data_IF_709314865532
#
_entry.id   IF_709314865532
#
_cell.length_a   1.000
_cell.length_b   1.000
_cell.length_c   1.000
_cell.angle_alpha   90.00
_cell.angle_beta   90.00
_cell.angle_gamma   90.00
#
_symmetry.space_group_name_H-M   'P 1'
#
loop_
_entity.id
_entity.type
_entity.pdbx_description
1 polymer ?
#
# COMPACT_ATOMS: atom_id res chain seq x y z
N UNK A 1 24.52 31.85 -38.81
CA UNK A 1 23.09 31.28 -38.00
C UNK A 1 22.39 30.54 -38.45
N UNK A 2 22.40 30.01 -39.93
CA UNK A 2 21.74 28.85 -40.31
C UNK A 2 22.01 27.61 -41.18
N UNK A 3 23.76 27.79 -41.11
CA UNK A 3 24.44 26.22 -41.27
C UNK A 3 24.43 25.32 -39.67
N UNK A 4 24.47 26.40 -38.27
CA UNK A 4 25.07 25.15 -37.04
C UNK A 4 23.55 24.94 -36.77
N UNK A 5 22.58 25.71 -37.48
CA UNK A 5 20.75 25.01 -36.80
C UNK A 5 20.39 24.14 -38.04
N UNK A 6 20.72 23.89 -39.09
CA UNK A 6 20.80 22.44 -40.07
C UNK A 6 21.29 21.57 -39.33
N UNK A 7 22.60 21.82 -38.96
CA UNK A 7 23.73 20.75 -38.29
C UNK A 7 23.02 20.11 -37.07
N UNK A 8 22.24 20.84 -36.65
CA UNK A 8 21.67 20.10 -35.14
C UNK A 8 20.31 19.71 -35.13
N UNK A 9 19.66 19.91 -36.54
CA UNK A 9 18.39 19.66 -37.16
C UNK A 9 18.63 18.13 -37.44
N UNK A 10 19.70 17.89 -38.56
CA UNK A 10 20.16 16.43 -38.83
C UNK A 10 20.60 15.38 -37.55
N UNK A 11 21.70 15.99 -37.02
CA UNK A 11 22.10 15.55 -36.04
C UNK A 11 21.14 14.85 -34.96
N UNK A 12 19.59 15.86 -34.66
CA UNK A 12 18.66 15.33 -33.73
C UNK A 12 18.10 14.45 -34.69
N UNK A 13 17.64 14.84 -35.83
CA UNK A 13 17.21 13.84 -36.97
C UNK A 13 17.85 12.43 -36.87
N UNK A 14 18.76 12.09 -36.87
CA UNK A 14 19.98 11.14 -36.99
C UNK A 14 19.79 10.36 -35.85
N UNK A 15 19.80 10.89 -34.82
CA UNK A 15 19.70 10.17 -33.65
C UNK A 15 18.12 9.96 -33.14
N UNK A 16 17.15 10.49 -33.58
CA UNK A 16 15.66 10.05 -33.75
C UNK A 16 15.52 9.04 -34.41
N UNK A 17 16.14 8.93 -35.70
CA UNK A 17 15.95 7.71 -36.63
C UNK A 17 17.17 6.35 -36.20
N UNK A 18 17.89 6.51 -35.63
CA UNK A 18 18.79 5.35 -34.38
C UNK A 18 17.92 5.19 -33.09
N UNK A 19 17.22 5.67 -32.70
CA UNK A 19 16.07 5.65 -31.39
C UNK A 19 15.29 4.77 -32.25
N UNK A 20 14.38 5.04 -32.91
CA UNK A 20 12.91 4.49 -33.59
C UNK A 20 13.53 2.68 -34.35
N UNK A 21 15.07 2.80 -35.00
CA UNK A 21 15.19 1.85 -35.63
C UNK A 21 15.75 0.84 -34.51
N UNK A 22 15.90 1.29 -32.83
CA UNK A 22 16.47 0.22 -31.77
C UNK A 22 15.36 -0.16 -31.31
N UNK A 23 14.19 0.68 -31.14
CA UNK A 23 12.93 0.19 -30.76
C UNK A 23 12.35 -0.52 -31.44
N UNK A 24 12.22 -0.54 -33.40
CA UNK A 24 11.51 -1.21 -34.12
C UNK A 24 12.67 -2.42 -33.73
N UNK A 25 14.01 -2.49 -33.85
CA UNK A 25 15.05 -3.62 -33.26
C UNK A 25 13.84 -4.42 -32.04
N UNK A 26 13.78 -4.33 -31.12
CA UNK A 26 13.42 -4.71 -29.68
C UNK A 26 11.96 -5.14 -29.96
N UNK A 27 11.23 -4.92 -30.76
CA UNK A 27 10.10 -4.81 -31.01
C UNK A 27 10.16 -6.18 -31.89
N UNK A 28 10.78 -6.18 -32.89
CA UNK A 28 10.62 -7.59 -34.00
C UNK A 28 11.97 -8.46 -33.37
N UNK A 29 12.83 -8.45 -32.78
CA UNK A 29 13.68 -9.23 -32.43
C UNK A 29 13.51 -10.10 -30.81
N UNK A 30 12.65 -9.47 -30.18
CA UNK A 30 12.70 -9.92 -28.47
C UNK A 30 11.41 -10.27 -28.85
N UNK A 31 10.62 -10.80 -28.32
CA UNK A 31 8.90 -11.30 -27.72
C UNK A 31 9.10 -11.17 -26.55
N UNK A 32 8.14 -10.44 -26.06
CA UNK A 32 8.13 -10.68 -24.69
C UNK A 32 7.98 -11.75 -23.83
N UNK A 33 7.03 -12.66 -25.06
CA UNK A 33 6.52 -13.55 -24.21
C UNK A 33 7.17 -14.54 -23.91
N UNK A 34 8.70 -14.90 -24.51
CA UNK A 34 9.35 -15.73 -23.98
C UNK A 34 9.84 -15.84 -22.71
N UNK A 35 9.69 -14.44 -22.12
CA UNK A 35 9.98 -14.19 -20.63
C UNK A 35 8.75 -14.68 -19.79
N UNK A 36 7.67 -15.03 -20.26
CA UNK A 36 6.86 -15.94 -19.04
C UNK A 36 7.79 -17.14 -18.46
N UNK A 37 8.02 -18.12 -19.17
CA UNK A 37 8.86 -19.03 -18.05
C UNK A 37 9.56 -18.64 -16.89
N UNK A 38 10.46 -17.68 -16.94
CA UNK A 38 10.95 -17.00 -16.25
C UNK A 38 11.01 -16.31 -15.28
N UNK A 39 9.30 -15.83 -15.29
CA UNK A 39 8.57 -15.17 -14.56
C UNK A 39 7.74 -15.66 -13.43
N UNK A 40 7.37 -16.65 -14.65
CA UNK A 40 6.62 -17.57 -13.46
C UNK A 40 7.49 -18.51 -12.45
N UNK A 41 8.77 -18.76 -12.81
CA UNK A 41 9.77 -19.46 -11.97
C UNK A 41 9.77 -18.63 -11.11
N UNK A 42 10.40 -17.49 -11.06
CA UNK A 42 10.84 -16.46 -10.12
C UNK A 42 9.43 -15.58 -9.02
N UNK A 43 8.67 -15.86 -9.46
CA UNK A 43 7.13 -16.07 -9.05
C UNK A 43 7.29 -17.21 -7.75
N UNK A 44 7.68 -18.42 -8.33
CA UNK A 44 7.39 -19.61 -7.48
C UNK A 44 8.29 -19.54 -6.21
N UNK A 45 9.89 -18.82 -6.76
CA UNK A 45 10.71 -18.74 -5.55
C UNK A 45 10.25 -17.79 -4.49
N UNK A 46 8.68 -17.19 -4.57
CA UNK A 46 8.49 -16.40 -3.59
C UNK A 46 7.21 -17.29 -3.12
N UNK A 47 6.63 -18.38 -3.11
CA UNK A 47 5.53 -19.19 -2.73
C UNK A 47 4.31 -18.08 -3.62
N UNK A 48 4.58 -18.13 -4.77
CA UNK A 48 3.41 -17.19 -5.70
C UNK A 48 3.20 -18.19 -7.04
N UNK A 49 2.29 -18.79 -6.94
CA UNK A 49 1.72 -19.39 -8.25
C UNK A 49 1.16 -18.51 -9.33
N UNK A 50 1.75 -18.07 -10.12
CA UNK A 50 1.38 -16.98 -11.27
C UNK A 50 0.79 -17.87 -12.85
N UNK A 51 -0.24 -17.76 -13.27
CA UNK A 51 -0.89 -18.04 -14.08
C UNK A 51 -0.70 -16.64 -15.51
N UNK A 52 -0.09 -16.03 -16.92
CA UNK A 52 -0.01 -15.39 -17.15
C UNK A 52 -0.71 -15.87 -18.45
N UNK A 53 -1.79 -15.86 -18.92
CA UNK A 53 -2.68 -15.89 -20.12
C UNK A 53 -3.33 -15.57 -21.15
N UNK A 54 -3.05 -13.49 -20.58
CA UNK A 54 -2.68 -12.81 -21.71
C UNK A 54 -1.19 -12.67 -21.92
N UNK A 55 -1.10 -11.75 -23.08
CA UNK A 55 0.11 -11.51 -24.01
C UNK A 55 0.67 -10.70 -23.02
N UNK A 56 1.87 -10.84 -23.27
CA UNK A 56 3.45 -9.67 -22.67
C UNK A 56 3.40 -8.34 -23.73
N UNK A 57 3.31 -7.65 -23.52
CA UNK A 57 3.43 -6.53 -24.68
C UNK A 57 4.69 -5.89 -24.55
N UNK A 58 5.18 -4.73 -25.29
CA UNK A 58 5.85 -3.88 -24.78
C UNK A 58 5.36 -2.98 -24.92
N UNK A 59 5.84 -1.48 -23.74
CA UNK A 59 4.86 -0.37 -23.69
C UNK A 59 6.88 0.95 -24.20
N UNK A 60 6.36 1.65 -24.59
CA UNK A 60 7.68 2.44 -24.76
C UNK A 60 7.37 3.65 -24.52
N UNK A 61 6.03 4.85 -24.24
CA UNK A 61 6.09 5.75 -23.92
C UNK A 61 4.85 5.38 -22.66
N UNK A 62 4.61 6.35 -21.60
CA UNK A 62 5.99 7.83 -21.52
C UNK A 62 7.13 6.85 -20.96
N UNK A 63 7.29 5.64 -20.21
CA UNK A 63 8.23 4.67 -19.88
C UNK A 63 8.38 3.47 -20.95
N UNK A 64 9.65 3.20 -20.97
CA UNK A 64 9.84 1.81 -21.54
C UNK A 64 9.50 1.06 -20.65
N UNK A 65 8.57 -0.59 -20.74
CA UNK A 65 8.51 -1.32 -20.09
C UNK A 65 7.65 -2.85 -20.40
N UNK A 66 7.00 -3.43 -20.09
CA UNK A 66 6.41 -4.16 -20.27
C UNK A 66 5.24 -4.38 -19.77
N UNK A 67 3.64 -4.33 -20.44
CA UNK A 67 2.77 -4.75 -19.81
C UNK A 67 2.33 -6.50 -20.03
N UNK A 68 1.61 -6.43 -19.43
CA UNK A 68 0.82 -8.09 -19.09
C UNK A 68 -0.56 -8.27 -18.55
N UNK A 69 -1.37 -8.68 -19.79
CA UNK A 69 -2.83 -8.29 -19.33
C UNK A 69 -3.36 -9.83 -18.36
N UNK A 70 -4.29 -9.99 -18.19
CA UNK A 70 -5.24 -11.23 -17.28
C UNK A 70 -3.58 -12.26 -16.82
N UNK A 71 -3.76 -11.51 -15.52
CA UNK A 71 -2.59 -12.31 -14.84
C UNK A 71 -3.47 -13.25 -13.71
N UNK A 72 -3.34 -14.09 -13.09
CA UNK A 72 -4.33 -14.68 -12.23
C UNK A 72 -2.79 -15.15 -11.51
N UNK A 73 -3.28 -14.86 -9.44
CA UNK A 73 -2.06 -15.33 -8.82
C UNK A 73 -3.01 -15.85 -7.41
N UNK A 74 -1.52 -16.33 -6.57
CA UNK A 74 -2.35 -17.37 -5.80
C UNK A 74 -0.77 -17.63 -4.53
N UNK A 75 -0.95 -16.83 -3.19
CA UNK A 75 0.00 -17.22 -2.62
C UNK A 75 0.03 -17.47 -1.45
N UNK A 76 0.10 -18.80 -1.62
CA UNK A 76 -0.28 -19.92 -0.61
C UNK A 76 -2.33 -19.74 0.21
N UNK A 77 -2.39 -19.72 0.98
CA UNK A 77 -3.87 -19.66 1.45
C UNK A 77 -3.86 -18.22 2.04
N UNK A 78 -3.00 -17.43 1.64
CA UNK A 78 -2.93 -15.71 2.24
C UNK A 78 -3.79 -15.32 0.98
N UNK A 79 -3.58 -15.44 -0.01
CA UNK A 79 -4.49 -14.53 -1.00
C UNK A 79 -4.24 -15.04 -2.30
N UNK A 80 -5.28 -14.77 -3.16
CA UNK A 80 -5.52 -15.41 -4.42
C UNK A 80 -5.78 -14.33 -5.57
N UNK A 81 -5.92 -14.20 -6.50
CA UNK A 81 -6.81 -13.17 -7.22
C UNK A 81 -6.46 -13.10 -8.39
N UNK A 82 -7.47 -12.07 -9.76
CA UNK A 82 -6.68 -11.61 -10.84
C UNK A 82 -7.08 -9.95 -11.18
N UNK A 83 -5.60 -9.99 -11.87
CA UNK A 83 -5.22 -8.95 -12.29
C UNK A 83 -5.54 -8.26 -13.93
N UNK A 84 -6.29 -7.60 -14.16
CA UNK A 84 -6.75 -7.26 -15.47
C UNK A 84 -5.25 -6.64 -16.12
N UNK A 85 -4.40 -5.69 -15.90
CA UNK A 85 -3.28 -5.77 -16.17
C UNK A 85 -2.62 -5.17 -15.32
N UNK A 86 -1.08 -5.55 -15.31
CA UNK A 86 0.56 -5.43 -14.77
C UNK A 86 1.30 -4.82 -15.56
N UNK A 87 1.60 -3.65 -15.09
CA UNK A 87 3.00 -3.02 -15.82
C UNK A 87 3.89 -3.10 -14.83
N UNK A 88 5.09 -3.20 -15.74
CA UNK A 88 6.13 -2.69 -14.81
C UNK A 88 7.58 -1.66 -16.02
N UNK A 89 7.64 -0.80 -15.69
CA UNK A 89 8.61 0.12 -16.53
C UNK A 89 9.38 0.99 -16.12
N UNK A 90 10.80 1.65 -16.93
CA UNK A 90 11.49 2.39 -15.87
C UNK A 90 11.60 3.49 -17.02
N UNK A 91 12.05 4.27 -16.25
CA UNK A 91 11.82 5.92 -16.74
C UNK A 91 13.26 5.92 -17.95
N UNK A 92 13.06 6.60 -19.33
CA UNK A 92 14.24 6.91 -20.25
C UNK A 92 15.31 6.91 -20.13
N UNK A 93 15.22 8.11 -18.49
CA UNK A 93 16.58 8.68 -17.78
C UNK A 93 17.51 7.59 -17.20
N UNK A 94 16.75 6.43 -16.40
CA UNK A 94 17.10 5.55 -15.59
C UNK A 94 18.17 4.67 -16.71
N UNK A 95 17.33 4.89 -17.95
CA UNK A 95 18.18 3.11 -18.87
C UNK A 95 19.28 4.12 -19.89
N UNK A 96 19.80 5.45 -19.33
CA UNK A 96 21.18 6.24 -20.11
C UNK A 96 21.51 5.96 -18.96
N UNK A 97 21.43 5.53 -17.76
CA UNK A 97 22.35 5.58 -16.69
C UNK A 97 22.92 4.34 -15.98
N UNK A 98 22.14 3.29 -16.63
CA UNK A 98 22.57 1.58 -16.25
C UNK A 98 23.75 1.77 -16.13
N UNK A 99 24.19 1.67 -14.94
CA UNK A 99 25.19 0.46 -14.93
C UNK A 99 25.52 -0.87 -14.91
N UNK A 100 25.66 -1.07 -16.04
CA UNK A 100 26.14 -2.49 -16.62
C UNK A 100 26.76 -3.19 -15.69
N UNK A 101 27.74 -2.66 -15.11
CA UNK A 101 28.42 -3.65 -13.83
C UNK A 101 27.51 -3.90 -12.42
N UNK A 102 26.49 -2.88 -12.63
CA UNK A 102 25.39 -3.69 -11.48
C UNK A 102 24.42 -5.02 -11.43
N UNK A 103 24.26 -5.64 -10.19
CA UNK A 103 23.67 -6.87 -11.10
C UNK A 103 21.59 -7.00 -10.98
N UNK A 104 21.83 -4.83 -10.46
CA UNK A 104 20.05 -4.65 -10.60
C UNK A 104 19.87 -3.73 -11.90
N UNK A 105 18.54 -3.83 -12.08
CA UNK A 105 18.04 -3.23 -13.13
C UNK A 105 16.68 -2.68 -12.35
N UNK A 106 16.90 -1.01 -12.72
CA UNK A 106 16.18 0.07 -11.98
C UNK A 106 14.85 -0.69 -12.51
N UNK A 107 14.08 -0.68 -11.52
CA UNK A 107 12.32 -0.58 -12.00
C UNK A 107 11.94 0.66 -11.16
N UNK A 108 11.69 1.47 -12.50
CA UNK A 108 11.32 2.92 -11.86
C UNK A 108 9.53 2.77 -11.35
N UNK A 109 8.75 2.23 -12.32
CA UNK A 109 7.69 1.95 -11.74
C UNK A 109 6.69 0.73 -11.81
N UNK A 110 5.37 0.84 -10.96
CA UNK A 110 5.05 -1.07 -11.31
C UNK A 110 3.39 -0.60 -11.14
N UNK A 111 2.57 -0.73 -11.78
CA UNK A 111 1.20 -0.42 -11.97
C UNK A 111 0.75 -1.81 -11.82
N UNK A 112 -0.84 -2.00 -10.85
CA UNK A 112 -1.82 -3.10 -11.02
C UNK A 112 -2.86 -2.05 -11.56
N UNK A 113 -3.84 -2.78 -12.64
CA UNK A 113 -4.99 -1.90 -12.87
C UNK A 113 -6.27 -3.08 -13.31
N UNK A 114 -7.43 -2.68 -12.38
CA UNK A 114 -8.20 -3.81 -12.29
C UNK A 114 -8.51 -4.81 -11.78
N UNK A 115 -7.65 -4.98 -10.78
CA UNK A 115 -7.43 -6.18 -9.91
C UNK A 115 -8.75 -6.44 -9.30
N UNK A 116 -9.28 -7.72 -9.04
CA UNK A 116 -9.82 -8.47 -8.18
C UNK A 116 -9.03 -9.22 -7.07
N UNK A 117 -8.88 -9.19 -6.30
CA UNK A 117 -8.29 -9.60 -5.02
C UNK A 117 -8.62 -9.87 -3.56
N UNK A 118 -8.51 -11.50 -3.37
CA UNK A 118 -9.34 -12.20 -2.42
C UNK A 118 -8.34 -12.11 -1.48
N UNK A 119 -8.18 -11.66 -0.11
CA UNK A 119 -7.37 -11.78 0.74
C UNK A 119 -8.03 -13.25 2.21
N UNK A 120 -7.43 -14.43 2.36
CA UNK A 120 -7.94 -15.18 3.35
C UNK A 120 -8.70 -14.27 4.51
N UNK A 121 -8.36 -15.48 5.72
CA UNK A 121 -8.73 -14.97 6.68
C UNK A 121 -7.59 -14.16 7.55
N UNK A 122 -7.16 -12.99 7.49
CA UNK A 122 -6.49 -11.94 8.21
C UNK A 122 -6.11 -12.49 9.86
N UNK A 123 -7.09 -12.83 10.43
CA UNK A 123 -7.30 -13.31 12.09
C UNK A 123 -8.21 -14.91 12.34
N UNK A 124 -7.77 -15.56 13.15
CA UNK A 124 -8.65 -16.56 13.45
C UNK A 124 -10.07 -16.00 14.06
N UNK A 125 -11.38 -16.65 12.52
CA UNK A 125 -12.50 -16.58 12.81
C UNK A 125 -13.19 -14.97 12.32
N UNK A 126 -12.16 -14.24 11.11
CA UNK A 126 -12.37 -13.43 10.53
C UNK A 126 -12.63 -14.03 8.92
N UNK A 127 -14.14 -12.74 8.67
CA UNK A 127 -14.22 -13.19 7.06
C UNK A 127 -13.02 -12.72 5.96
N UNK A 128 -12.82 -13.94 4.73
CA UNK A 128 -12.34 -12.66 3.61
C UNK A 128 -12.38 -11.78 3.13
N UNK A 129 -11.51 -11.05 2.91
CA UNK A 129 -11.62 -9.58 2.10
C UNK A 129 -11.51 -9.74 0.87
N UNK A 130 -12.38 -9.14 0.21
CA UNK A 130 -12.45 -9.33 -1.47
C UNK A 130 -11.72 -7.63 -1.49
N UNK A 131 -11.09 -7.62 -2.02
CA UNK A 131 -10.55 -6.09 -3.22
C UNK A 131 -11.28 -6.32 -4.40
N UNK A 132 -12.01 -5.26 -4.76
CA UNK A 132 -12.63 -5.01 -6.47
C UNK A 132 -12.12 -3.99 -6.63
N UNK A 133 -12.09 -3.85 -7.85
CA UNK A 133 -11.47 -2.34 -8.63
C UNK A 133 -10.21 -1.81 -8.23
N UNK A 134 -9.14 -2.72 -7.39
CA UNK A 134 -7.93 -2.55 -7.12
C UNK A 134 -7.37 -1.76 -7.89
N UNK A 135 -6.64 -0.95 -7.95
CA UNK A 135 -6.05 -0.32 -8.67
C UNK A 135 -4.49 0.31 -7.69
N UNK A 136 -3.38 -0.32 -8.04
CA UNK A 136 -2.19 0.39 -6.92
C UNK A 136 -1.10 0.63 -7.84
N UNK A 137 -0.30 1.57 -7.81
CA UNK A 137 0.80 2.05 -8.53
C UNK A 137 1.94 2.58 -7.36
N UNK A 138 3.26 2.25 -7.93
CA UNK A 138 4.19 2.31 -7.36
C UNK A 138 5.65 3.58 -8.46
N UNK A 139 6.20 4.46 -8.41
CA UNK A 139 7.09 5.28 -8.72
C UNK A 139 8.02 5.60 -8.49
N UNK A 140 8.50 5.22 -9.17
CA UNK A 140 10.21 5.59 -8.66
C UNK A 140 10.65 4.73 -7.71
N UNK A 141 10.44 3.19 -7.82
CA UNK A 141 10.71 2.25 -6.73
C UNK A 141 12.14 2.28 -6.15
N UNK A 142 12.47 1.94 -5.64
CA UNK A 142 14.30 1.88 -4.75
C UNK A 142 13.88 1.09 -4.02
N UNK A 143 15.44 0.17 -3.94
CA UNK A 143 15.44 -0.68 -2.96
C UNK A 143 17.10 0.13 -1.93
N UNK A 144 17.36 1.04 -2.64
CA UNK A 144 18.65 1.92 -1.86
C UNK A 144 18.87 2.87 -1.05
N UNK A 145 17.46 3.16 -0.68
CA UNK A 145 16.90 4.34 -0.01
C UNK A 145 16.47 5.66 -0.44
N UNK A 146 16.26 5.84 -1.50
CA UNK A 146 15.64 6.90 -2.32
C UNK A 146 14.17 6.87 -1.92
N UNK A 147 13.05 7.62 -2.15
CA UNK A 147 11.99 8.24 -1.85
C UNK A 147 11.37 7.50 -3.42
N UNK A 148 10.19 6.42 -3.14
CA UNK A 148 9.27 6.44 -3.94
C UNK A 148 7.93 6.68 -3.43
N UNK A 149 6.94 6.86 -4.50
CA UNK A 149 5.51 6.63 -3.90
C UNK A 149 4.55 5.53 -4.26
N UNK A 150 3.48 5.53 -3.57
CA UNK A 150 2.35 4.54 -3.86
C UNK A 150 1.41 5.02 -3.68
N UNK A 151 0.42 5.25 -4.68
CA UNK A 151 -0.83 5.40 -4.65
C UNK A 151 -1.54 3.98 -4.82
N UNK A 152 -3.02 3.77 -4.32
CA UNK A 152 -3.81 2.59 -4.39
C UNK A 152 -5.38 2.91 -4.31
N UNK A 153 -5.75 1.88 -4.53
CA UNK A 153 -7.40 2.37 -4.96
C UNK A 153 -8.17 0.90 -4.69
N UNK A 154 -9.43 0.85 -4.20
CA UNK A 154 -10.05 -0.74 -4.27
C UNK A 154 -11.08 -0.20 -3.41
N UNK A 155 -12.48 -1.39 -4.14
CA UNK A 155 -14.06 -1.12 -3.27
C UNK A 155 -13.59 -2.82 -2.41
N UNK A 156 -13.86 -2.00 -1.05
CA UNK A 156 -13.87 -3.30 -0.15
C UNK A 156 -15.57 -3.42 0.52
N UNK A 157 -15.74 -4.49 0.73
CA UNK A 157 -16.99 -4.67 1.02
C UNK A 157 -17.99 -4.24 0.03
N UNK A 158 -19.16 -4.13 0.58
CA UNK A 158 -20.68 -4.17 -0.55
C UNK A 158 -20.17 -2.61 -1.53
N UNK A 159 -18.68 -2.19 -1.00
CA UNK A 159 -18.68 -1.13 -2.54
C UNK A 159 -18.10 0.31 -1.91
N UNK A 160 -17.74 -0.19 -0.41
CA UNK A 160 -16.75 0.66 -0.04
C UNK A 160 -15.13 1.47 -0.75
N UNK A 161 -15.67 2.42 -1.21
CA UNK A 161 -14.23 3.06 -1.87
C UNK A 161 -12.91 3.30 -0.71
N UNK A 162 -11.74 2.58 -0.64
CA UNK A 162 -10.46 2.50 -0.04
C UNK A 162 -9.31 3.41 -0.90
N UNK A 163 -8.74 4.38 -0.08
CA UNK A 163 -7.69 5.14 -0.81
C UNK A 163 -6.33 5.32 -0.32
N UNK A 164 -5.81 5.07 -0.94
CA UNK A 164 -4.32 5.37 0.29
C UNK A 164 -3.18 5.93 -0.63
N UNK A 165 -2.42 6.79 -0.39
CA UNK A 165 -1.32 7.33 -0.50
C UNK A 165 -0.15 7.10 0.43
N UNK A 166 1.03 7.48 -0.37
CA UNK A 166 2.49 6.72 0.94
C UNK A 166 3.60 7.21 -0.12
N UNK A 167 4.47 8.19 0.83
CA UNK A 167 5.91 8.27 -0.02
C UNK A 167 6.31 7.35 1.07
N UNK A 168 7.23 6.62 0.66
CA UNK A 168 8.33 5.34 0.89
C UNK A 168 9.64 5.36 1.05
N UNK A 169 10.40 5.28 1.74
CA UNK A 169 11.91 5.01 1.73
C UNK A 169 12.46 3.48 2.14
N UNK A 170 12.79 2.57 1.42
CA UNK A 170 13.18 1.64 1.80
C UNK A 170 14.50 1.32 1.75
N UNK A 171 15.62 0.73 2.94
CA UNK A 171 16.58 0.36 2.57
C UNK A 171 16.93 -0.81 2.79
N UNK A 172 17.38 -1.18 1.57
CA UNK A 172 17.89 -3.14 2.36
C UNK A 172 19.30 -3.51 1.92
N UNK A 173 20.11 -4.70 2.65
CA UNK A 173 21.35 -5.25 2.41
C UNK A 173 20.85 -6.24 1.25
N UNK A 174 21.61 -4.94 0.22
CA UNK A 174 22.14 -5.98 -1.04
C UNK A 174 22.61 -7.49 -0.99
N UNK A 175 23.64 -7.40 0.17
CA UNK A 175 24.44 -8.51 -0.17
C UNK A 175 23.45 -9.66 0.68
N UNK A 176 22.49 -9.43 1.78
CA UNK A 176 21.56 -10.39 2.47
C UNK A 176 20.33 -10.56 2.03
N UNK A 177 19.89 -9.66 1.70
CA UNK A 177 18.56 -9.34 0.97
C UNK A 177 18.08 -8.57 2.30
N UNK A 178 18.17 -8.37 3.19
CA UNK A 178 17.25 -8.03 4.56
C UNK A 178 16.91 -6.68 4.52
N UNK A 179 15.74 -6.11 5.00
CA UNK A 179 14.96 -4.90 4.71
C UNK A 179 15.85 -4.55 6.17
N UNK A 180 16.46 -3.07 5.90
CA UNK A 180 17.06 -3.01 7.54
C UNK A 180 16.60 -1.68 8.04
N UNK A 181 15.69 -0.68 7.19
CA UNK A 181 14.74 0.55 7.06
C UNK A 181 13.88 0.83 5.82
N UNK A 182 12.63 1.03 6.84
CA UNK A 182 11.82 1.27 6.14
C UNK A 182 11.18 2.36 6.96
N UNK A 183 10.99 3.68 5.95
CA UNK A 183 10.26 5.07 6.36
C UNK A 183 8.98 5.32 5.71
N UNK A 184 7.74 5.29 6.07
CA UNK A 184 6.74 6.00 5.63
C UNK A 184 6.35 7.45 6.01
N UNK A 185 5.98 8.21 4.65
CA UNK A 185 5.95 9.64 5.27
C UNK A 185 4.76 9.79 4.89
N UNK A 186 3.87 10.92 5.07
CA UNK A 186 2.51 11.49 4.45
C UNK A 186 1.93 10.49 3.80
N UNK A 187 1.77 9.24 5.00
CA UNK A 187 1.01 8.25 4.91
C UNK A 187 -0.61 9.38 4.53
N UNK A 188 -1.04 8.75 3.70
CA UNK A 188 -2.68 9.44 3.61
C UNK A 188 -3.52 8.29 3.49
N UNK A 189 -4.65 7.92 3.95
CA UNK A 189 -5.83 6.81 3.56
C UNK A 189 -7.67 7.13 3.80
N UNK A 190 -8.13 7.10 3.47
CA UNK A 190 -9.45 7.14 3.00
C UNK A 190 -10.60 6.02 3.02
N UNK A 191 -11.60 6.25 3.93
CA UNK A 191 -12.61 5.26 3.67
C UNK A 191 -13.91 5.66 4.45
N UNK A 192 -14.79 5.87 3.47
CA UNK A 192 -15.84 5.99 3.88
C UNK A 192 -16.62 7.28 4.69
N UNK A 193 -15.53 8.10 4.10
CA UNK A 193 -15.40 9.61 5.06
C UNK A 193 -14.66 9.68 6.20
N UNK A 194 -14.04 9.05 6.43
CA UNK A 194 -12.73 8.97 7.74
C UNK A 194 -11.75 9.04 6.65
N UNK A 195 -10.80 9.97 7.10
CA UNK A 195 -9.82 10.17 6.83
C UNK A 195 -8.41 9.84 7.91
N UNK A 196 -7.70 9.08 7.24
CA UNK A 196 -6.42 8.37 8.46
C UNK A 196 -4.96 9.30 7.76
N UNK A 197 -4.14 9.45 9.10
CA UNK A 197 -2.62 10.22 8.37
C UNK A 197 -1.74 9.93 8.93
N UNK A 198 -0.82 9.15 8.84
CA UNK A 198 0.35 8.95 9.64
C UNK A 198 1.67 8.93 8.96
N UNK A 199 2.74 8.48 9.77
CA UNK A 199 3.75 8.11 9.86
C UNK A 199 4.95 7.12 10.52
N UNK A 200 5.64 6.31 9.76
CA UNK A 200 5.96 5.35 10.27
C UNK A 200 7.56 5.17 10.34
N UNK A 201 8.59 4.86 10.99
CA UNK A 201 10.06 4.57 10.63
C UNK A 201 10.03 3.38 11.40
N UNK A 202 10.77 2.01 10.87
CA UNK A 202 10.91 0.92 11.31
C UNK A 202 12.22 0.29 10.51
N UNK A 203 12.72 0.02 11.38
CA UNK A 203 14.45 -0.62 11.84
C UNK A 203 14.60 -2.03 11.96
N UNK A 204 15.67 -2.63 11.65
CA UNK A 204 16.38 -3.63 12.28
C UNK A 204 15.06 -5.32 11.85
N UNK A 205 14.49 -5.06 10.56
CA UNK A 205 13.49 -5.98 10.50
C UNK A 205 12.08 -5.73 11.45
N UNK A 206 11.57 -4.81 11.67
CA UNK A 206 10.32 -3.97 12.46
C UNK A 206 11.08 -4.48 13.54
N UNK A 207 12.03 -5.04 14.31
CA UNK A 207 12.11 -4.99 15.51
C UNK A 207 12.23 -3.55 16.87
N UNK A 208 12.48 -2.65 15.79
CA UNK A 208 12.23 -1.36 16.30
C UNK A 208 11.62 -0.36 15.44
N UNK A 209 10.60 0.27 15.91
CA UNK A 209 9.57 1.14 14.81
C UNK A 209 8.74 2.05 15.84
N UNK A 210 8.78 3.38 15.29
CA UNK A 210 8.21 4.62 15.91
C UNK A 210 7.37 5.13 14.94
N UNK A 211 6.17 5.52 15.21
CA UNK A 211 5.58 6.07 14.49
C UNK A 211 3.67 7.20 15.30
N UNK A 212 3.09 7.24 14.41
CA UNK A 212 2.03 8.28 14.59
C UNK A 212 0.83 7.83 13.75
N UNK A 213 -0.30 7.92 13.90
CA UNK A 213 -1.62 7.69 13.04
C UNK A 213 -2.79 8.47 13.76
N UNK A 214 -3.21 8.72 12.98
CA UNK A 214 -4.21 10.04 13.17
C UNK A 214 -5.47 9.88 11.98
N UNK A 215 -6.75 10.25 12.80
CA UNK A 215 -7.97 10.21 11.73
C UNK A 215 -8.52 11.67 11.81
N UNK A 216 -9.16 12.16 10.84
CA UNK A 216 -10.28 13.20 10.98
C UNK A 216 -11.42 12.85 11.99
N UNK A 217 -12.36 13.58 12.61
CA UNK A 217 -14.04 13.18 13.00
C UNK A 217 -14.43 12.99 11.75
N UNK A 218 -15.09 11.36 12.45
CA UNK A 218 -15.93 10.59 11.41
C UNK A 218 -16.97 9.96 11.81
N UNK A 219 -18.45 9.63 11.42
CA UNK A 219 -19.31 8.89 11.85
C UNK A 219 -18.90 7.14 11.90
N UNK A 220 -18.78 7.01 12.97
CA UNK A 220 -18.70 5.49 13.29
C UNK A 220 -20.06 4.78 12.92
N UNK A 221 -20.76 5.05 13.58
CA UNK A 221 -21.76 4.53 13.61
C UNK A 221 -22.65 4.40 11.31
N UNK A 222 -21.93 4.99 11.10
CA UNK A 222 -22.40 5.58 9.36
C UNK A 222 -21.39 4.17 9.08
N UNK A 223 -19.98 4.16 9.03
CA UNK A 223 -19.17 3.15 8.93
C UNK A 223 -19.16 1.88 9.45
N UNK A 224 -19.61 1.31 10.86
CA UNK A 224 -20.07 0.56 11.15
C UNK A 224 -21.46 -0.37 10.11
N UNK A 225 -22.24 0.74 9.45
CA UNK A 225 -23.53 -0.16 9.36
C UNK A 225 -23.21 -0.21 8.06
N UNK A 226 -22.30 0.66 7.20
CA UNK A 226 -22.00 -0.11 5.47
C UNK A 226 -21.02 -0.80 5.90
N UNK A 227 -20.18 -1.21 6.43
CA UNK A 227 -19.71 -2.27 6.90
C UNK A 227 -20.65 -3.40 7.16
N UNK A 228 -21.51 -3.66 8.42
CA UNK A 228 -22.58 -4.78 8.34
C UNK A 228 -23.10 -5.02 7.32
N UNK A 229 -23.90 -4.17 6.38
CA UNK A 229 -24.15 -5.19 5.28
C UNK A 229 -23.91 -5.92 4.68
N UNK A 230 -22.02 -5.81 4.51
CA UNK A 230 -21.08 -7.04 3.79
C UNK A 230 -21.40 -8.65 5.02
N UNK A 231 -20.81 -7.48 6.39
CA UNK A 231 -20.97 -8.26 7.64
C UNK A 231 -22.14 -8.46 8.67
N UNK A 232 -22.95 -9.32 8.57
CA UNK A 232 -23.83 -8.89 9.93
C UNK A 232 -23.85 -8.79 11.30
N UNK A 233 -22.37 -9.93 11.45
CA UNK A 233 -21.99 -9.78 12.52
C UNK A 233 -21.26 -8.51 13.10
N UNK A 234 -21.07 -7.36 12.58
CA UNK A 234 -20.58 -6.27 12.43
C UNK A 234 -21.93 -5.28 12.82
N UNK A 235 -21.97 -5.35 14.00
CA UNK A 235 -23.36 -4.72 14.84
C UNK A 235 -22.99 -3.23 15.42
N UNK A 236 -22.93 -2.26 15.54
CA UNK A 236 -23.44 -1.76 16.86
C UNK A 236 -24.24 -1.91 17.74
N UNK A 237 -24.64 -1.95 18.89
CA UNK A 237 -25.88 -2.17 19.87
C UNK A 237 -26.71 -0.74 19.38
N UNK A 238 -28.23 -0.88 19.79
CA UNK A 238 -29.01 0.32 19.83
C UNK A 238 -28.70 0.95 20.82
N UNK A 239 -28.63 2.18 20.41
CA UNK A 239 -27.91 3.27 21.05
C UNK A 239 -28.79 4.22 21.98
N UNK A 240 -28.80 5.07 22.97
CA UNK A 240 -29.93 5.40 23.76
C UNK A 240 -29.91 7.11 23.32
N UNK A 241 -28.99 7.22 22.35
CA UNK A 241 -28.95 8.80 21.96
C UNK A 241 -28.31 8.35 20.34
N UNK A 242 -29.54 8.92 19.07
CA UNK A 242 -28.61 8.81 17.66
C UNK A 242 -27.47 9.43 17.47
N UNK A 243 -27.03 10.51 17.88
CA UNK A 243 -26.27 11.67 18.44
C UNK A 243 -24.81 10.72 18.48
N UNK A 244 -24.86 9.31 19.36
CA UNK A 244 -23.53 9.07 19.70
C UNK A 244 -22.89 8.02 18.61
N UNK A 245 -21.83 8.40 18.77
CA UNK A 245 -20.63 7.98 17.96
C UNK A 245 -20.70 8.26 16.71
N UNK A 246 -20.59 9.83 16.26
CA UNK A 246 -20.85 10.39 15.22
C UNK A 246 -19.79 11.20 14.87
N UNK A 247 -19.15 11.88 15.87
CA UNK A 247 -18.06 12.28 15.66
C UNK A 247 -17.11 11.83 16.67
N UNK A 248 -16.18 11.10 15.83
CA UNK A 248 -15.27 9.49 16.28
C UNK A 248 -14.03 10.22 15.40
N UNK A 249 -12.93 10.60 16.54
CA UNK A 249 -11.39 10.67 16.06
C UNK A 249 -10.80 9.75 16.67
N UNK A 250 -9.44 9.32 16.45
CA UNK A 250 -7.99 9.45 16.98
C UNK A 250 -6.93 9.94 17.11
N UNK A 251 -5.97 10.23 17.91
CA UNK A 251 -4.76 10.73 17.30
C UNK A 251 -3.15 9.69 18.30
N UNK A 252 -2.88 8.69 17.75
CA UNK A 252 -2.16 7.39 18.53
C UNK A 252 -0.71 7.74 17.63
N UNK A 253 0.21 8.03 19.04
CA UNK A 253 2.18 7.26 18.77
C UNK A 253 2.10 6.32 19.36
N UNK A 254 3.26 5.50 18.98
CA UNK A 254 3.98 4.41 19.17
C UNK A 254 5.70 4.48 18.98
N UNK A 255 5.82 4.07 19.90
CA UNK A 255 7.77 3.60 19.85
C UNK A 255 7.79 1.91 20.55
N UNK A 256 8.03 1.43 19.51
CA UNK A 256 8.39 -0.20 19.62
C UNK A 256 9.72 -0.82 19.62
N UNK A 257 9.86 -1.32 20.58
CA UNK A 257 11.46 -1.88 20.75
C UNK A 257 11.23 -3.08 20.89
N UNK A 258 11.21 -4.45 20.13
CA UNK A 258 10.83 -5.61 20.42
C UNK A 258 11.88 -6.22 22.06
N UNK A 259 13.22 -5.70 21.98
CA UNK A 259 13.85 -6.52 22.77
C UNK A 259 14.02 -5.07 23.97
N UNK A 260 13.08 -4.32 24.32
CA UNK A 260 13.24 -3.70 25.03
C UNK A 260 11.62 -3.37 25.88
N UNK A 261 11.71 -2.05 25.61
CA UNK A 261 10.62 -1.19 26.15
C UNK A 261 9.82 -0.83 24.82
N UNK A 262 8.45 -1.53 24.28
CA UNK A 262 7.55 -0.51 24.01
C UNK A 262 6.52 0.28 24.25
N UNK A 263 6.33 1.38 23.66
CA UNK A 263 5.08 2.70 24.28
C UNK A 263 4.25 3.12 23.36
N UNK A 264 2.93 2.49 23.87
CA UNK A 264 1.61 3.76 23.05
C UNK A 264 0.83 4.53 23.07
N UNK A 265 0.88 5.54 23.17
CA UNK A 265 -0.11 6.63 23.49
C UNK A 265 -1.42 6.96 22.05
N UNK A 266 -2.71 7.16 22.88
CA UNK A 266 -3.82 7.35 22.21
C UNK A 266 -4.52 8.22 22.37
N UNK A 267 -5.42 9.05 22.25
CA UNK A 267 -6.09 9.91 22.32
C UNK A 267 -7.32 9.59 21.41
N UNK A 268 -8.57 9.30 22.17
CA UNK A 268 -9.72 9.07 21.27
C UNK A 268 -10.84 10.66 21.88
N UNK A 269 -11.40 11.33 20.61
CA UNK A 269 -12.01 12.16 20.71
C UNK A 269 -13.65 11.67 20.03
N UNK A 270 -14.39 11.07 21.40
CA UNK A 270 -15.65 10.69 21.27
C UNK A 270 -16.70 11.71 21.29
N UNK A 271 -17.50 11.94 20.38
CA UNK A 271 -18.63 13.19 20.66
C UNK A 271 -17.64 14.28 21.74
N UNK A 272 -16.81 14.87 20.90
CA UNK A 272 -16.19 15.90 22.16
C UNK A 272 -15.66 15.24 23.24
N UNK A 273 -16.04 14.12 24.05
CA UNK A 273 -15.44 13.36 25.05
C UNK A 273 -13.83 12.68 24.79
N UNK A 274 -13.13 13.28 25.30
CA UNK A 274 -11.81 12.82 25.57
C UNK A 274 -11.34 11.61 26.40
N UNK A 275 -11.08 10.78 26.06
CA UNK A 275 -10.09 9.43 26.72
C UNK A 275 -8.36 9.72 25.59
N UNK A 276 -7.51 9.26 26.81
CA UNK A 276 -6.13 9.43 26.83
C UNK A 276 -6.27 7.66 27.26
N UNK A 277 -4.92 6.81 26.35
CA UNK A 277 -4.65 5.71 26.46
C UNK A 277 -3.44 5.97 26.46
N UNK A 278 -2.83 5.57 27.60
CA UNK A 278 -1.13 4.97 27.46
C UNK A 278 -1.21 3.87 28.18
N UNK A 279 -0.06 2.96 26.94
CA UNK A 279 0.57 1.83 27.68
C UNK A 279 1.58 1.63 27.50
N UNK A 280 2.41 1.08 28.11
CA UNK A 280 4.00 0.39 27.98
C UNK A 280 3.89 -1.56 28.36
N UNK A 281 4.91 -2.08 27.11
CA UNK A 281 5.10 -3.18 26.62
C UNK A 281 6.52 -3.41 27.55
N UNK A 282 6.66 -4.07 28.47
CA UNK A 282 8.52 -4.73 28.72
C UNK A 282 8.59 -5.64 28.25
N UNK A 283 9.05 -6.35 26.90
CA UNK A 283 9.25 -7.51 26.48
C UNK A 283 10.49 -8.22 27.63
N UNK A 284 11.58 -7.48 28.29
CA UNK A 284 12.14 -8.39 28.70
C UNK A 284 11.74 -9.33 29.88
N UNK A 285 10.22 -8.49 30.60
CA UNK A 285 9.50 -9.06 31.70
C UNK A 285 8.54 -9.71 31.62
N UNK A 286 7.73 -9.46 30.25
CA UNK A 286 6.27 -9.83 30.25
C UNK A 286 5.30 -9.39 30.79
N UNK A 287 5.60 -7.36 31.11
CA UNK A 287 4.55 -7.34 31.62
C UNK A 287 4.03 -6.21 30.62
N UNK A 288 3.20 -5.98 30.71
CA UNK A 288 1.53 -4.65 30.40
C UNK A 288 1.32 -4.09 31.22
N UNK A 289 1.67 -2.74 31.57
CA UNK A 289 1.22 -1.32 32.25
C UNK A 289 -0.10 -0.50 30.60
N UNK A 290 -0.66 -0.66 31.60
CA UNK A 290 -2.44 0.63 30.93
C UNK A 290 -2.56 1.51 31.76
N UNK A 291 -2.86 3.09 31.41
CA UNK A 291 -3.59 3.84 31.93
C UNK A 291 -4.40 4.30 31.14
N UNK A 292 -5.34 4.48 31.83
CA UNK A 292 -6.78 5.30 31.02
C UNK A 292 -7.19 6.13 31.76
N UNK A 293 -7.43 7.32 31.39
CA UNK A 293 -7.82 8.83 31.79
C UNK A 293 -8.70 9.50 31.08
N UNK A 294 -9.37 10.36 31.21
CA UNK A 294 -10.38 10.70 30.46
C UNK A 294 -10.93 12.19 31.44
N UNK A 295 -11.54 12.94 30.56
CA UNK A 295 -12.39 14.20 30.68
C UNK A 295 -13.63 13.56 31.61
N UNK A 296 -14.75 14.27 31.83
CA UNK A 296 -15.77 13.89 32.80
C UNK A 296 -16.30 13.45 31.39
N UNK A 297 -16.67 11.57 31.13
CA UNK A 297 -17.30 10.75 30.14
C UNK A 297 -19.05 10.56 30.85
N UNK A 298 -19.84 11.32 29.73
CA UNK A 298 -21.28 11.05 30.07
C UNK A 298 -21.56 9.17 29.28
N UNK A 299 -21.99 8.54 30.60
CA UNK A 299 -21.98 7.31 29.50
C UNK A 299 -23.21 6.96 29.07
N UNK A 300 -24.17 7.87 29.46
CA UNK A 300 -25.46 7.74 29.31
C UNK A 300 -25.89 7.95 27.69
N UNK A 301 -25.44 8.32 26.95
CA UNK A 301 -25.52 8.60 25.35
C UNK A 301 -25.06 7.11 24.20
N UNK A 302 -24.12 6.16 25.29
CA UNK A 302 -24.00 4.99 24.56
C UNK A 302 -24.02 3.85 25.67
N UNK A 303 -25.19 3.78 26.42
CA UNK A 303 -25.97 2.95 26.95
C UNK A 303 -26.71 2.60 26.14
N UNK A 304 -27.33 0.95 25.52
CA UNK A 304 -28.45 0.65 24.99
C UNK A 304 -29.50 0.71 25.03
N UNK A 305 -30.28 1.05 24.22
CA UNK A 305 -31.95 1.56 24.50
C UNK A 305 -32.46 0.66 25.14
N UNK A 306 -32.98 0.83 26.28
CA UNK A 306 -34.06 0.14 27.07
C UNK A 306 -35.15 -0.38 26.14
N UNK A 307 -35.19 -1.75 26.43
CA UNK A 307 -36.17 -2.58 25.13
C UNK A 307 -37.51 -2.53 26.06
N UNK A 308 -37.85 -1.79 27.31
CA UNK A 308 -39.13 -2.12 27.70
C UNK A 308 -39.69 -0.30 27.76
N UNK A 309 -39.83 0.63 26.34
CA UNK A 309 -40.36 1.61 26.22
C UNK A 309 -41.66 1.41 25.29
#
# INVERSE_FOLDING_TARGET
MGKIIKWILRSALSLLALVVVGVAYLVLAVDPNDFKPEIKSAAASQDVELTLDGNLSWQFLPQIGVVVEQVEFAHGSIASGKIGELSLSVSWSELFNIDLSGKQLPVGSIAINDATILLAELAPNTFPVQLKRFNARVNNFSLTGDRFSITASAHVFSGLALELEALLRLQMNTNTGVIEQITVSDLEASIDGMELSGQLNAENNFAIAQGSLRSNHFDLQQLVKTIGMSFPLVKLPEMASKDALTAVSWNSSFNTDMNGLSTFNTQLDIDSQIINIASKVDHSIHNLYMRVSGNQFDMTHYLAADSNS
#
